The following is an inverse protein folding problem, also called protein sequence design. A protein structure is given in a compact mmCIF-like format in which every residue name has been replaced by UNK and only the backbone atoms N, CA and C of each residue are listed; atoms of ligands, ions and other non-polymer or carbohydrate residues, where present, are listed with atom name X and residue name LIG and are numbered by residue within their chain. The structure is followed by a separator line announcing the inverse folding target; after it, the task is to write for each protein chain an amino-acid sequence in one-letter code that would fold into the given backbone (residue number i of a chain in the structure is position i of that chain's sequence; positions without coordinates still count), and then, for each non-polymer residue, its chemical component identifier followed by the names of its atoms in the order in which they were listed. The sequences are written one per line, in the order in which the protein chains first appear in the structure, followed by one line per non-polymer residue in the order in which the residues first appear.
data_IF_431956143529
#
_entry.id   IF_431956143529
#
_cell.length_a   1.000
_cell.length_b   1.000
_cell.length_c   1.000
_cell.angle_alpha   90.00
_cell.angle_beta   90.00
_cell.angle_gamma   90.00
#
_symmetry.space_group_name_H-M   'P 1'
#
loop_
_entity.id
_entity.type
_entity.pdbx_description
1 polymer ?
#
# COMPACT_ATOMS: atom_id res chain seq x y z
N UNK A 1 -22.05 38.28 43.79
CA UNK A 1 -21.23 37.32 42.73
C UNK A 1 -20.24 37.71 41.78
N UNK A 2 -19.32 38.04 41.44
CA UNK A 2 -18.40 38.16 40.82
C UNK A 2 -17.91 36.97 40.01
N UNK A 3 -18.41 37.14 38.48
CA UNK A 3 -18.04 36.02 37.51
C UNK A 3 -16.62 36.59 37.52
N UNK A 4 -15.77 34.98 37.56
CA UNK A 4 -14.21 35.37 37.10
C UNK A 4 -14.63 35.13 35.06
N UNK A 5 -14.03 36.30 34.62
CA UNK A 5 -13.98 36.09 33.38
C UNK A 5 -12.43 35.60 32.81
N UNK A 6 -12.03 34.70 32.37
CA UNK A 6 -10.91 33.78 32.37
C UNK A 6 -10.43 34.23 30.95
N UNK A 7 -9.64 35.33 31.82
CA UNK A 7 -8.96 35.95 30.33
C UNK A 7 -7.83 34.74 29.53
N UNK A 8 -7.97 34.40 28.58
CA UNK A 8 -7.34 33.50 27.86
C UNK A 8 -6.20 33.95 27.47
N UNK A 9 -5.12 33.56 27.61
CA UNK A 9 -3.85 34.36 27.52
C UNK A 9 -3.31 34.54 26.31
N UNK A 10 -2.40 35.72 25.95
CA UNK A 10 -2.07 36.07 24.40
C UNK A 10 -1.13 34.98 24.07
N UNK A 11 -0.81 34.00 24.51
CA UNK A 11 0.07 32.95 24.48
C UNK A 11 -0.68 31.86 23.93
N UNK A 12 -1.91 31.28 24.73
CA UNK A 12 -3.03 31.07 24.25
C UNK A 12 -3.95 31.00 22.78
N UNK A 13 -3.90 31.96 22.80
CA UNK A 13 -4.61 32.89 21.41
C UNK A 13 -3.26 32.89 20.41
N UNK A 14 -2.14 33.11 20.69
CA UNK A 14 -1.26 32.43 19.70
C UNK A 14 -1.22 31.26 18.90
N UNK A 15 -0.99 30.50 19.91
CA UNK A 15 -1.04 29.17 19.83
C UNK A 15 -2.06 28.41 18.96
N UNK A 16 -3.53 29.11 19.38
CA UNK A 16 -4.78 28.58 18.35
C UNK A 16 -4.66 28.89 17.33
N UNK A 17 -3.78 30.28 17.25
CA UNK A 17 -4.00 30.93 15.49
C UNK A 17 -2.94 30.37 14.76
N UNK A 18 -2.04 29.50 15.28
CA UNK A 18 -0.67 28.81 14.40
C UNK A 18 -1.30 27.20 14.72
N UNK A 19 -2.18 27.22 15.23
CA UNK A 19 -3.02 25.22 14.92
C UNK A 19 -3.43 25.39 13.98
N UNK A 20 -2.95 24.47 12.76
CA UNK A 20 -3.56 23.61 11.49
C UNK A 20 -5.47 23.64 12.20
N UNK A 21 -6.46 23.95 11.57
CA UNK A 21 -7.30 23.59 11.79
C UNK A 21 -7.87 22.10 11.14
N UNK A 22 -8.28 20.91 11.56
CA UNK A 22 -8.67 20.03 11.03
C UNK A 22 -9.55 19.38 11.24
N UNK A 23 -10.26 18.43 10.41
CA UNK A 23 -11.51 17.69 10.84
C UNK A 23 -11.16 16.64 11.36
N UNK A 24 -12.13 15.80 11.94
CA UNK A 24 -11.78 14.89 12.54
C UNK A 24 -11.62 13.51 11.66
N UNK A 25 -10.46 12.60 12.13
CA UNK A 25 -9.65 11.44 11.13
C UNK A 25 -11.24 10.55 11.12
N UNK A 26 -10.94 10.44 9.85
CA UNK A 26 -12.73 9.33 9.36
C UNK A 26 -12.21 9.25 7.33
N UNK A 27 -12.95 8.09 7.44
CA UNK A 27 -12.33 7.76 6.08
C UNK A 27 -13.85 8.22 5.44
N UNK A 28 -13.52 9.17 4.12
CA UNK A 28 -14.65 9.34 3.32
C UNK A 28 -15.28 8.25 2.60
N UNK A 29 -16.81 8.74 2.48
CA UNK A 29 -17.70 7.46 1.70
C UNK A 29 -18.32 8.76 0.54
N UNK A 30 -18.00 8.20 -0.89
CA UNK A 30 -18.59 8.49 -2.04
C UNK A 30 -20.39 8.35 -2.03
N UNK A 31 -20.53 9.75 -1.86
CA UNK A 31 -22.06 9.70 -2.48
C UNK A 31 -22.72 9.54 -3.62
N UNK A 32 -21.90 10.35 -4.33
CA UNK A 32 -21.85 10.66 -5.87
C UNK A 32 -21.97 9.40 -6.83
N UNK A 33 -22.71 9.59 -8.06
CA UNK A 33 -22.74 7.92 -9.35
C UNK A 33 -20.96 8.58 -9.48
N UNK A 34 -20.59 7.65 -9.90
CA UNK A 34 -19.24 7.57 -10.44
C UNK A 34 -19.61 7.97 -12.06
N UNK A 35 -18.15 8.48 -12.27
CA UNK A 35 -18.24 9.13 -13.61
C UNK A 35 -17.44 8.69 -14.44
N UNK A 36 -18.11 7.81 -15.54
CA UNK A 36 -18.05 6.78 -16.79
C UNK A 36 -17.39 7.24 -18.09
N UNK A 37 -16.42 8.10 -17.90
CA UNK A 37 -15.82 8.63 -19.52
C UNK A 37 -15.99 7.45 -20.62
N UNK A 38 -15.85 6.01 -20.36
CA UNK A 38 -15.89 5.19 -21.54
C UNK A 38 -17.52 4.89 -21.49
N UNK A 39 -18.47 5.18 -22.62
CA UNK A 39 -19.08 3.88 -22.88
C UNK A 39 -18.86 2.11 -22.95
N UNK A 40 -20.21 1.64 -22.48
CA UNK A 40 -19.82 0.24 -21.95
C UNK A 40 -19.12 -0.69 -23.19
N UNK A 41 -19.75 -0.44 -24.23
CA UNK A 41 -19.01 -1.23 -25.81
C UNK A 41 -17.67 -0.96 -25.40
N UNK A 42 -16.84 -0.17 -25.19
CA UNK A 42 -15.69 0.42 -25.26
C UNK A 42 -15.05 -0.13 -23.79
N UNK A 43 -15.82 -0.29 -22.46
CA UNK A 43 -15.10 -1.10 -21.80
C UNK A 43 -15.01 -2.83 -21.60
N UNK A 44 -16.32 -2.87 -22.99
CA UNK A 44 -16.16 -4.49 -23.06
C UNK A 44 -15.46 -4.91 -24.01
N UNK A 45 -14.89 -3.82 -24.76
CA UNK A 45 -13.96 -4.08 -26.40
C UNK A 45 -12.74 -4.41 -25.20
N UNK A 46 -11.67 -3.59 -24.39
CA UNK A 46 -10.75 -3.88 -23.37
C UNK A 46 -10.78 -4.92 -22.62
N UNK A 47 -11.92 -5.49 -21.98
CA UNK A 47 -12.15 -6.73 -21.00
C UNK A 47 -11.66 -7.62 -22.00
N UNK A 48 -12.69 -7.72 -23.52
CA UNK A 48 -12.44 -9.38 -24.45
C UNK A 48 -10.83 -8.92 -24.79
N UNK A 49 -9.80 -7.88 -25.33
CA UNK A 49 -8.91 -7.50 -25.89
C UNK A 49 -8.19 -8.31 -24.46
N UNK A 50 -8.30 -7.93 -23.48
CA UNK A 50 -7.28 -8.29 -22.31
C UNK A 50 -7.45 -9.91 -21.89
N UNK A 51 -8.74 -10.67 -22.20
CA UNK A 51 -8.59 -11.96 -21.90
C UNK A 51 -8.44 -12.90 -23.36
N UNK A 52 -8.02 -12.21 -24.33
CA UNK A 52 -7.58 -12.70 -25.36
C UNK A 52 -5.62 -12.73 -25.19
N UNK A 53 -5.53 -11.37 -24.89
CA UNK A 53 -4.20 -11.23 -24.51
C UNK A 53 -3.79 -12.37 -23.45
N UNK A 54 -4.67 -13.10 -22.29
CA UNK A 54 -4.08 -14.06 -21.15
C UNK A 54 -4.61 -15.32 -21.77
N UNK A 55 -5.31 -15.72 -22.62
CA UNK A 55 -5.50 -16.97 -23.84
C UNK A 55 -4.62 -17.08 -24.87
N UNK A 56 -4.36 -16.04 -25.53
CA UNK A 56 -3.76 -16.39 -26.58
C UNK A 56 -2.16 -16.35 -26.49
N UNK A 57 -2.21 -15.35 -25.93
CA UNK A 57 -0.33 -14.79 -25.77
C UNK A 57 0.55 -15.42 -24.77
N UNK A 58 -0.83 -15.39 -23.62
CA UNK A 58 0.02 -15.32 -22.15
C UNK A 58 0.64 -14.43 -21.32
N UNK A 59 1.33 -14.68 -20.26
CA UNK A 59 1.77 -13.49 -19.59
C UNK A 59 3.70 -14.72 -19.08
N UNK A 60 4.66 -14.17 -18.77
CA UNK A 60 5.73 -14.55 -18.86
C UNK A 60 5.49 -14.23 -17.12
N UNK A 61 5.97 -15.66 -16.17
CA UNK A 61 5.92 -16.13 -14.72
C UNK A 61 7.11 -16.47 -14.45
N UNK A 62 8.59 -15.82 -13.91
CA UNK A 62 9.98 -15.80 -13.89
C UNK A 62 10.03 -16.18 -12.33
N UNK A 63 9.09 -17.20 -12.09
CA UNK A 63 9.44 -18.13 -11.25
C UNK A 63 8.78 -19.66 -11.13
N UNK A 64 9.47 -20.66 -11.33
CA UNK A 64 9.33 -21.72 -11.40
C UNK A 64 8.13 -22.32 -10.34
N UNK A 65 7.96 -22.34 -9.40
CA UNK A 65 7.19 -22.12 -8.47
C UNK A 65 6.07 -21.92 -8.52
N UNK A 66 5.96 -20.57 -8.67
CA UNK A 66 4.78 -20.13 -9.64
C UNK A 66 4.05 -20.57 -10.82
N UNK A 67 4.86 -20.63 -11.74
CA UNK A 67 4.68 -21.78 -12.92
C UNK A 67 3.61 -23.29 -12.15
N UNK A 68 3.94 -23.52 -11.16
CA UNK A 68 4.14 -24.71 -10.97
C UNK A 68 2.25 -24.94 -10.30
N UNK A 69 2.11 -23.95 -9.60
CA UNK A 69 0.99 -23.67 -8.77
C UNK A 69 0.34 -22.97 -10.04
N UNK A 70 0.31 -22.26 -10.98
CA UNK A 70 -0.78 -22.11 -12.04
C UNK A 70 -0.97 -23.18 -12.69
N UNK A 71 -0.53 -23.97 -13.36
CA UNK A 71 -0.22 -25.54 -13.63
C UNK A 71 -1.36 -26.59 -12.82
N UNK A 72 -0.67 -26.34 -11.83
CA UNK A 72 -1.38 -27.27 -10.65
C UNK A 72 -3.19 -26.57 -10.43
N UNK A 73 -3.49 -25.29 -10.96
CA UNK A 73 -4.62 -24.52 -10.69
C UNK A 73 -5.11 -24.65 -12.23
N UNK A 74 -4.98 -25.59 -13.06
CA UNK A 74 -5.30 -25.31 -14.73
C UNK A 74 -5.06 -25.15 -15.48
N UNK A 75 -3.70 -23.98 -15.40
CA UNK A 75 -3.57 -22.71 -16.29
C UNK A 75 -2.85 -23.55 -17.53
N UNK A 76 -2.89 -23.29 -18.82
CA UNK A 76 -1.17 -23.97 -19.81
C UNK A 76 -0.04 -23.31 -19.70
N UNK A 77 0.77 -24.19 -19.34
CA UNK A 77 2.22 -23.69 -18.81
C UNK A 77 3.47 -23.87 -19.77
N UNK A 78 4.10 -22.79 -19.97
CA UNK A 78 4.98 -23.67 -21.49
C UNK A 78 6.22 -23.35 -20.33
N UNK A 79 6.70 -24.68 -19.66
CA UNK A 79 7.98 -24.36 -18.92
C UNK A 79 9.11 -24.00 -19.29
N UNK A 80 9.34 -24.07 -20.48
CA UNK A 80 10.37 -23.89 -20.95
C UNK A 80 11.16 -22.10 -21.01
N UNK A 81 9.83 -21.58 -21.25
CA UNK A 81 9.58 -19.61 -21.64
C UNK A 81 8.95 -19.38 -20.41
N UNK A 82 8.73 -19.84 -19.38
CA UNK A 82 7.77 -19.87 -18.10
C UNK A 82 6.61 -18.87 -18.48
N UNK A 83 5.92 -19.44 -19.91
CA UNK A 83 5.26 -18.28 -20.56
C UNK A 83 3.67 -19.59 -19.91
N UNK A 84 2.45 -18.47 -19.09
CA UNK A 84 1.49 -18.92 -18.57
C UNK A 84 0.26 -18.30 -19.23
N UNK A 85 -0.79 -19.40 -19.68
CA UNK A 85 -1.96 -18.89 -20.80
C UNK A 85 -3.19 -19.45 -19.88
N UNK A 86 -4.13 -18.73 -19.56
CA UNK A 86 -5.05 -18.44 -18.76
C UNK A 86 -6.41 -18.50 -19.65
N UNK A 87 -6.88 -19.62 -19.50
CA UNK A 87 -8.58 -19.36 -20.23
C UNK A 87 -8.99 -18.44 -19.23
N UNK A 88 -10.40 -17.32 -20.00
CA UNK A 88 -11.13 -16.61 -19.70
C UNK A 88 -11.99 -17.27 -18.14
N UNK A 89 -12.94 -18.26 -18.77
CA UNK A 89 -13.52 -18.66 -17.32
C UNK A 89 -12.51 -18.88 -16.36
N UNK A 90 -11.50 -19.72 -16.57
CA UNK A 90 -10.71 -19.96 -15.36
C UNK A 90 -10.44 -18.56 -14.82
N UNK A 91 -9.74 -17.25 -15.31
CA UNK A 91 -10.10 -15.97 -14.74
C UNK A 91 -11.08 -15.69 -14.11
N UNK A 92 -12.07 -15.69 -14.75
CA UNK A 92 -13.59 -14.88 -13.97
C UNK A 92 -14.00 -15.96 -13.08
N UNK A 93 -13.33 -17.16 -12.84
CA UNK A 93 -13.83 -17.89 -11.72
C UNK A 93 -12.87 -17.50 -10.77
N UNK A 94 -11.89 -17.33 -11.07
CA UNK A 94 -10.42 -16.87 -9.84
C UNK A 94 -10.63 -15.34 -9.14
N UNK A 95 -11.62 -14.60 -10.01
CA UNK A 95 -12.23 -12.85 -9.87
C UNK A 95 -13.24 -12.89 -9.00
N UNK A 96 -14.01 -14.00 -8.57
CA UNK A 96 -14.84 -14.11 -8.01
C UNK A 96 -15.03 -14.42 -6.51
N UNK A 97 -13.42 -15.03 -6.14
CA UNK A 97 -12.83 -15.26 -4.82
C UNK A 97 -11.99 -14.02 -4.47
N UNK A 98 -12.44 -13.12 -5.34
CA UNK A 98 -11.35 -11.86 -4.55
C UNK A 98 -12.66 -10.81 -3.83
N UNK A 99 -12.27 -10.57 -3.20
CA UNK A 99 -13.11 -9.93 -1.74
C UNK A 99 -13.16 -8.89 -2.20
N UNK A 100 -14.70 -8.06 -2.37
CA UNK A 100 -15.21 -7.08 -3.10
C UNK A 100 -14.96 -5.65 -2.38
N UNK A 101 -14.55 -5.81 -0.52
CA UNK A 101 -13.97 -4.75 0.03
C UNK A 101 -13.60 -5.92 1.41
N UNK A 102 -12.36 -4.96 2.04
CA UNK A 102 -11.90 -5.69 3.20
C UNK A 102 -11.23 -4.33 3.94
N UNK A 103 -10.63 -4.83 5.22
CA UNK A 103 -10.34 -3.75 5.80
C UNK A 103 -9.03 -3.85 6.61
N UNK A 104 -7.83 -3.56 6.32
CA UNK A 104 -6.62 -3.42 6.89
C UNK A 104 -6.27 -2.71 8.15
N UNK A 105 -5.80 -3.07 9.79
CA UNK A 105 -5.93 -2.95 10.99
C UNK A 105 -4.51 -2.85 11.20
N UNK A 106 -4.51 -1.08 11.59
CA UNK A 106 -2.93 -1.04 11.87
C UNK A 106 -2.32 -1.33 13.32
N UNK A 107 -1.81 -1.08 13.59
CA UNK A 107 -1.31 -0.67 15.26
C UNK A 107 -1.93 -0.45 16.11
N UNK A 108 -2.42 0.95 15.75
CA UNK A 108 -3.84 1.39 16.23
C UNK A 108 -5.03 1.27 15.81
N UNK A 109 -6.26 0.10 15.91
CA UNK A 109 -7.29 0.06 15.60
C UNK A 109 -7.79 1.32 15.41
N UNK A 110 -7.86 2.52 15.99
CA UNK A 110 -8.95 3.43 15.46
C UNK A 110 -8.29 3.87 14.44
N UNK A 111 -7.13 3.94 13.49
CA UNK A 111 -7.08 4.47 12.04
C UNK A 111 -7.24 2.74 11.38
N UNK A 112 -8.00 1.96 11.49
CA UNK A 112 -8.28 1.14 10.59
C UNK A 112 -9.02 1.61 9.56
N UNK A 113 -8.56 1.22 8.44
CA UNK A 113 -9.09 1.31 6.91
C UNK A 113 -9.51 0.71 6.04
N UNK A 114 -10.93 1.07 5.73
CA UNK A 114 -11.98 0.04 4.77
C UNK A 114 -11.76 0.34 3.13
N UNK A 115 -11.59 -0.83 2.73
CA UNK A 115 -11.05 -0.45 0.89
C UNK A 115 -12.48 -1.48 0.33
N UNK A 116 -12.66 -0.99 -0.61
CA UNK A 116 -13.86 -1.50 -1.31
C UNK A 116 -15.06 -0.59 -1.40
N UNK A 117 -15.79 -0.87 -1.41
CA UNK A 117 -17.59 -0.33 -1.48
C UNK A 117 -17.19 1.15 -2.41
N UNK A 118 -17.58 1.99 -1.78
CA UNK A 118 -17.67 3.56 -2.17
C UNK A 118 -16.01 4.34 -0.98
N UNK A 119 -15.73 3.37 -0.45
CA UNK A 119 -14.67 4.17 0.36
C UNK A 119 -14.00 4.92 -0.16
N UNK A 120 -13.14 6.06 0.27
CA UNK A 120 -12.05 6.81 -0.38
C UNK A 120 -11.08 6.51 0.65
N UNK A 121 -9.80 6.19 0.66
CA UNK A 121 -8.76 6.43 1.40
C UNK A 121 -7.39 6.56 0.86
N UNK A 122 -7.02 7.73 1.39
CA UNK A 122 -5.94 8.85 1.15
C UNK A 122 -4.98 8.29 1.45
N UNK A 123 -3.61 8.02 0.57
CA UNK A 123 -2.22 7.97 1.15
C UNK A 123 -1.33 9.01 0.67
N UNK A 124 -0.08 9.08 1.42
CA UNK A 124 1.35 9.81 1.06
C UNK A 124 1.48 9.43 -0.20
N UNK A 125 2.59 10.36 -1.59
CA UNK A 125 3.04 9.86 -2.80
C UNK A 125 4.10 8.48 -1.93
N UNK A 126 4.42 7.58 -3.00
CA UNK A 126 5.35 6.64 -2.96
C UNK A 126 6.59 6.52 -3.63
N UNK A 127 7.67 6.88 -2.96
CA UNK A 127 8.80 7.14 -3.47
C UNK A 127 9.70 8.24 -4.43
N UNK A 128 9.06 9.17 -4.00
CA UNK A 128 9.89 10.32 -4.86
C UNK A 128 11.43 10.52 -4.83
N UNK A 129 12.03 10.71 -5.85
CA UNK A 129 13.84 11.21 -5.23
C UNK A 129 13.98 12.03 -4.92
N UNK A 130 13.24 12.99 -5.38
CA UNK A 130 13.16 14.29 -4.76
C UNK A 130 12.28 14.84 -3.76
N UNK A 131 12.83 15.90 -2.87
CA UNK A 131 12.03 16.48 -1.48
C UNK A 131 12.33 18.23 -2.02
N UNK A 132 11.10 18.87 -1.82
CA UNK A 132 11.23 20.29 -1.97
C UNK A 132 10.64 20.73 -0.82
N UNK A 133 11.33 21.58 -0.09
CA UNK A 133 10.74 22.66 0.77
C UNK A 133 11.48 24.23 0.80
N UNK A 134 10.53 24.85 1.65
CA UNK A 134 11.06 26.31 1.26
C UNK A 134 12.08 27.01 1.89
N UNK A 135 13.11 26.63 2.41
CA UNK A 135 14.29 26.79 3.32
C UNK A 135 15.47 26.21 2.14
N UNK A 136 15.12 25.10 1.71
CA UNK A 136 16.71 24.64 1.19
C UNK A 136 16.00 24.18 -0.65
N UNK A 137 15.13 24.35 -0.87
CA UNK A 137 15.03 24.44 -2.80
C UNK A 137 14.38 22.62 -2.69
N UNK A 138 14.62 22.35 -4.11
CA UNK A 138 14.73 21.15 -4.34
C UNK A 138 16.19 20.44 -4.04
N UNK A 139 16.04 19.18 -3.86
CA UNK A 139 17.35 18.50 -3.40
C UNK A 139 16.74 16.77 -2.96
N UNK A 140 17.87 16.35 -3.50
CA UNK A 140 17.86 14.51 -3.30
C UNK A 140 17.10 14.07 -1.92
N UNK A 141 16.27 12.99 -2.28
CA UNK A 141 15.48 12.88 -0.54
C UNK A 141 17.14 12.39 0.45
N UNK A 142 17.18 12.49 1.64
CA UNK A 142 17.83 11.95 2.81
C UNK A 142 16.35 11.60 3.83
N UNK A 143 17.28 10.74 4.73
CA UNK A 143 16.81 9.99 5.57
C UNK A 143 16.30 11.03 6.86
N UNK A 144 16.47 12.31 7.04
CA UNK A 144 16.05 13.04 8.09
C UNK A 144 14.66 13.69 7.33
N UNK A 145 14.58 14.00 5.85
CA UNK A 145 13.30 14.67 4.93
C UNK A 145 12.08 13.05 5.09
N UNK A 146 12.89 11.93 4.98
CA UNK A 146 12.04 10.95 5.29
C UNK A 146 11.39 10.91 6.16
N UNK A 147 12.36 11.20 7.63
CA UNK A 147 11.15 11.25 8.84
C UNK A 147 10.66 12.18 9.24
N UNK A 148 10.75 13.19 8.57
CA UNK A 148 9.78 14.52 8.77
C UNK A 148 8.19 14.46 7.73
N UNK A 149 8.40 13.81 6.23
CA UNK A 149 7.37 13.82 5.76
C UNK A 149 6.43 12.54 6.43
N UNK A 150 7.29 11.39 7.05
CA UNK A 150 6.78 10.54 7.83
C UNK A 150 5.89 11.44 8.85
N UNK A 151 6.11 11.92 9.77
CA UNK A 151 5.42 12.70 10.80
C UNK A 151 4.46 13.80 10.20
N UNK A 152 4.64 14.32 8.96
CA UNK A 152 3.42 14.95 8.51
C UNK A 152 2.37 13.76 8.20
N UNK A 153 2.76 12.84 7.53
CA UNK A 153 1.56 11.51 7.33
C UNK A 153 0.98 11.21 8.58
N UNK A 154 1.89 11.23 9.65
CA UNK A 154 0.96 10.80 10.83
C UNK A 154 0.04 12.13 11.51
N UNK A 155 0.74 13.72 11.11
CA UNK A 155 -0.24 14.28 11.65
C UNK A 155 -1.57 14.98 10.69
N UNK A 156 -1.26 14.71 10.03
CA UNK A 156 -2.22 14.99 8.87
C UNK A 156 -3.88 13.86 8.80
N UNK A 157 -4.63 14.43 9.36
CA UNK A 157 -6.23 13.28 9.61
C UNK A 157 -7.05 13.13 8.33
N UNK A 158 -6.40 14.34 7.08
CA UNK A 158 -6.70 13.36 5.61
C UNK A 158 -6.41 12.42 5.27
N UNK A 159 -4.70 12.08 5.70
CA UNK A 159 -3.92 10.83 5.25
C UNK A 159 -3.99 9.77 5.82
N UNK A 160 -4.94 8.76 5.32
CA UNK A 160 -5.16 7.35 6.08
C UNK A 160 -4.38 6.68 5.95
N UNK A 161 -3.34 6.40 5.27
CA UNK A 161 -2.20 4.90 5.00
C UNK A 161 -0.68 5.80 4.68
N UNK A 162 0.64 5.50 5.34
CA UNK A 162 1.64 5.12 4.36
C UNK A 162 1.75 4.50 3.17
N UNK A 163 1.56 5.44 1.78
CA UNK A 163 1.69 4.29 1.06
C UNK A 163 2.90 4.20 0.24
N UNK A 164 4.12 4.15 1.40
CA UNK A 164 5.83 3.63 0.62
C UNK A 164 6.44 4.98 1.54
N UNK A 165 7.78 4.84 1.01
CA UNK A 165 8.47 5.92 1.12
C UNK A 165 8.03 7.08 0.81
N UNK A 166 7.70 8.70 1.64
CA UNK A 166 7.52 9.50 1.23
C UNK A 166 8.34 10.32 0.75
N UNK A 167 9.62 10.23 1.24
CA UNK A 167 10.55 10.29 -0.31
C UNK A 167 11.52 9.19 -0.30
N UNK A 168 12.39 9.20 -0.88
CA UNK A 168 13.59 8.11 -1.07
C UNK A 168 14.73 8.40 -0.53
N UNK A 169 14.89 8.12 0.47
CA UNK A 169 16.23 8.48 1.54
C UNK A 169 17.33 7.84 0.92
N UNK A 170 18.20 8.34 0.05
CA UNK A 170 19.17 7.98 -0.95
C UNK A 170 20.77 7.96 -0.48
N UNK A 171 20.38 8.72 1.26
CA UNK A 171 21.92 8.21 1.73
C UNK A 171 21.93 7.15 2.64
N UNK A 172 21.27 5.95 2.51
CA UNK A 172 21.00 4.90 2.91
C UNK A 172 21.24 3.69 2.04
N UNK A 173 22.15 2.56 2.48
CA UNK A 173 22.32 2.04 1.06
C UNK A 173 20.95 1.11 1.26
N UNK A 174 20.67 0.61 -0.25
CA UNK A 174 19.51 0.02 -0.72
C UNK A 174 19.08 -1.41 -0.16
N UNK A 175 20.59 -2.05 0.50
CA UNK A 175 20.79 -3.51 0.86
C UNK A 175 19.65 -3.65 2.78
N UNK A 176 19.72 -2.30 3.21
CA UNK A 176 19.19 -1.80 4.87
C UNK A 176 17.99 -0.76 4.83
N UNK A 177 17.92 -0.26 3.60
CA UNK A 177 17.04 1.12 3.49
C UNK A 177 15.38 0.37 4.16
N UNK A 178 14.77 -0.58 3.86
CA UNK A 178 13.89 -1.17 4.11
C UNK A 178 13.99 -1.24 5.60
N UNK A 179 14.85 -1.52 5.99
CA UNK A 179 14.89 -1.96 7.38
C UNK A 179 14.56 -0.75 8.17
N UNK A 180 15.50 0.42 8.32
CA UNK A 180 15.54 2.02 8.54
C UNK A 180 14.42 2.67 8.24
N UNK A 181 13.73 2.37 7.09
CA UNK A 181 12.39 3.04 6.35
C UNK A 181 11.40 2.33 7.51
N UNK A 182 11.19 1.06 7.18
CA UNK A 182 9.87 0.37 7.77
C UNK A 182 10.17 1.06 9.60
N UNK A 183 11.11 0.86 10.26
CA UNK A 183 11.12 0.89 12.23
C UNK A 183 10.86 2.42 12.07
N UNK A 184 10.96 3.77 11.12
CA UNK A 184 10.57 4.58 11.01
C UNK A 184 9.17 4.82 10.85
N UNK A 185 8.77 4.20 10.06
CA UNK A 185 7.35 4.05 9.88
C UNK A 185 6.43 3.53 11.02
N UNK A 186 7.18 2.63 11.63
CA UNK A 186 6.03 1.82 12.48
C UNK A 186 6.45 2.94 13.80
N UNK A 187 7.28 3.60 14.08
CA UNK A 187 8.02 4.00 15.31
C UNK A 187 7.13 5.54 15.07
N UNK A 188 6.98 6.33 14.01
CA UNK A 188 6.35 7.68 13.68
C UNK A 188 5.59 8.14 13.45
N UNK A 189 4.20 6.69 12.88
CA UNK A 189 3.11 6.88 12.61
C UNK A 189 2.45 5.28 13.49
N UNK A 190 1.39 5.55 13.68
CA UNK A 190 0.45 4.18 14.10
C UNK A 190 -1.07 4.34 12.73
N UNK A 191 -0.57 4.49 11.74
CA UNK A 191 -1.58 4.18 10.72
C UNK A 191 -1.04 3.04 9.88
N UNK A 192 -2.11 2.64 9.15
CA UNK A 192 -1.02 1.34 8.08
C UNK A 192 -0.09 1.78 7.00
N UNK A 193 0.80 0.82 6.79
CA UNK A 193 2.09 1.14 6.54
C UNK A 193 2.05 0.29 5.28
N UNK A 194 3.10 0.43 4.19
CA UNK A 194 3.33 0.31 2.64
C UNK A 194 4.81 -0.94 3.10
N UNK A 195 4.52 -1.95 3.26
CA UNK A 195 6.14 -2.70 2.80
C UNK A 195 5.98 -2.91 1.45
N UNK A 196 7.59 -2.83 0.99
CA UNK A 196 7.71 -3.17 -0.59
C UNK A 196 8.29 -5.01 -0.37
N UNK A 197 7.48 -5.26 -1.79
CA UNK A 197 7.98 -6.90 -1.83
C UNK A 197 8.87 -6.81 -3.05
N UNK A 198 10.16 -6.62 -2.64
CA UNK A 198 11.19 -6.87 -3.50
C UNK A 198 12.51 -7.75 -3.24
N UNK A 199 11.50 -8.97 -3.24
CA UNK A 199 12.52 -10.37 -3.16
C UNK A 199 11.94 -11.19 -1.23
N UNK A 200 11.61 -12.35 -0.96
CA UNK A 200 11.57 -12.98 0.28
C UNK A 200 11.97 -11.82 1.37
N UNK A 201 13.06 -11.47 1.71
CA UNK A 201 13.39 -11.06 2.79
C UNK A 201 13.01 -9.87 3.34
N UNK A 202 12.84 -8.85 2.42
CA UNK A 202 12.12 -7.86 2.50
C UNK A 202 10.66 -7.88 3.21
N UNK A 203 10.25 -9.02 2.71
CA UNK A 203 8.34 -9.35 2.73
C UNK A 203 8.59 -9.98 4.50
N UNK A 204 9.77 -11.33 4.75
CA UNK A 204 9.56 -11.31 5.62
C UNK A 204 10.33 -10.58 6.91
N UNK A 205 11.00 -9.80 6.93
CA UNK A 205 11.19 -9.21 7.67
C UNK A 205 10.53 -7.10 7.82
N UNK A 206 9.70 -7.14 7.03
CA UNK A 206 8.41 -6.30 7.24
C UNK A 206 7.19 -6.99 7.99
N UNK A 207 7.23 -8.41 7.83
CA UNK A 207 6.37 -8.94 8.78
C UNK A 207 6.38 -8.97 10.52
N UNK A 208 7.67 -9.48 10.42
CA UNK A 208 8.25 -9.76 11.52
C UNK A 208 8.19 -8.56 12.72
N UNK A 209 8.65 -7.45 11.76
CA UNK A 209 8.96 -5.87 12.31
C UNK A 209 7.46 -5.23 12.65
N UNK A 210 6.34 -5.68 11.94
CA UNK A 210 5.25 -5.29 12.15
C UNK A 210 4.53 -6.04 13.32
N UNK A 211 4.65 -7.37 13.39
CA UNK A 211 4.38 -8.24 14.13
C UNK A 211 5.39 -7.67 15.96
N UNK A 212 6.36 -7.29 15.46
CA UNK A 212 6.92 -6.79 16.71
C UNK A 212 6.64 -5.47 17.34
N UNK A 213 6.41 -4.49 16.34
CA UNK A 213 5.42 -3.41 16.69
C UNK A 213 4.34 -3.35 17.47
N UNK A 214 3.19 -4.33 16.67
CA UNK A 214 1.32 -4.67 17.16
C UNK A 214 1.65 -5.17 18.72
N UNK A 215 2.61 -5.50 19.24
CA UNK A 215 2.73 -6.47 20.47
C UNK A 215 2.22 -7.86 20.82
N UNK A 216 1.68 -8.57 19.65
CA UNK A 216 0.48 -9.34 19.44
C UNK A 216 1.53 -10.78 18.99
N UNK A 217 0.65 -11.64 19.42
CA UNK A 217 1.43 -12.89 19.22
C UNK A 217 1.00 -13.47 17.48
N UNK A 218 1.73 -14.39 17.54
CA UNK A 218 1.42 -14.61 15.84
C UNK A 218 0.11 -14.97 15.46
N UNK A 219 -0.59 -15.67 16.11
CA UNK A 219 -2.45 -16.05 15.76
C UNK A 219 -3.17 -14.80 15.86
N UNK A 220 -3.07 -14.00 16.69
CA UNK A 220 -3.56 -12.36 16.45
C UNK A 220 -2.81 -11.35 15.42
N UNK A 221 -1.74 -11.47 15.60
CA UNK A 221 -1.47 -10.89 14.09
C UNK A 221 -1.62 -11.43 12.70
N UNK A 222 -1.67 -12.62 12.55
CA UNK A 222 -2.19 -13.22 11.41
C UNK A 222 -3.66 -13.08 10.98
N UNK A 223 -4.50 -13.24 12.50
CA UNK A 223 -5.82 -13.12 12.32
C UNK A 223 -6.10 -12.26 11.28
N UNK A 224 -6.05 -10.79 11.15
CA UNK A 224 -6.51 -9.96 10.19
C UNK A 224 -4.83 -9.14 9.08
N UNK A 225 -5.61 -8.42 8.36
CA UNK A 225 -4.42 -7.43 7.62
C UNK A 225 -4.31 -6.73 8.52
N UNK A 226 -2.78 -6.22 8.40
CA UNK A 226 -1.66 -5.78 9.23
C UNK A 226 -1.10 -4.44 8.41
N UNK A 227 -0.55 -4.83 7.43
CA UNK A 227 0.35 -4.07 6.04
C UNK A 227 -0.03 -4.65 4.71
N UNK A 228 0.18 -3.73 3.94
CA UNK A 228 0.27 -4.05 2.53
C UNK A 228 1.43 -4.00 1.67
N UNK A 229 1.22 -4.28 0.52
CA UNK A 229 2.34 -4.42 -0.45
C UNK A 229 1.64 -4.10 -2.27
N UNK A 230 2.83 -4.07 -2.73
CA UNK A 230 2.48 -3.71 -3.92
C UNK A 230 2.64 -4.82 -4.71
N UNK A 231 2.10 -5.94 -5.79
CA UNK A 231 3.19 -6.33 -6.59
C UNK A 231 2.75 -6.01 -8.18
N UNK A 232 3.98 -5.55 -8.67
CA UNK A 232 4.00 -5.14 -10.26
C UNK A 232 4.45 -6.21 -11.05
N UNK A 233 3.43 -5.51 -12.37
CA UNK A 233 4.01 -6.43 -13.40
C UNK A 233 4.78 -6.06 -13.95
N UNK A 234 5.93 -6.05 -14.59
CA UNK A 234 6.92 -5.93 -15.56
C UNK A 234 6.66 -5.66 -17.08
N UNK A 235 6.40 -4.90 -17.73
CA UNK A 235 6.38 -4.57 -18.96
C UNK A 235 7.44 -4.93 -19.77
N UNK A 236 7.50 -5.67 -21.28
CA UNK A 236 5.78 -6.06 -21.43
C UNK A 236 5.10 -7.46 -20.95
N UNK A 237 3.80 -7.95 -20.72
CA UNK A 237 3.66 -8.82 -20.00
C UNK A 237 4.37 -10.11 -18.97
N UNK A 238 4.99 -9.52 -17.67
CA UNK A 238 5.68 -10.55 -17.32
C UNK A 238 6.04 -9.61 -16.08
N UNK A 239 5.75 -11.05 -14.98
CA UNK A 239 6.02 -10.98 -13.37
C UNK A 239 7.77 -11.26 -13.39
N UNK A 240 8.36 -11.02 -12.79
CA UNK A 240 9.68 -11.08 -12.28
C UNK A 240 10.13 -12.02 -10.52
N UNK A 241 10.89 -12.87 -10.72
CA UNK A 241 10.85 -13.34 -9.57
C UNK A 241 11.00 -13.17 -8.37
N UNK A 242 11.55 -11.57 -8.33
CA UNK A 242 11.06 -10.82 -6.55
C UNK A 242 9.91 -10.66 -6.64
N UNK A 243 9.22 -10.59 -7.37
CA UNK A 243 7.48 -9.97 -6.94
C UNK A 243 6.59 -10.93 -7.28
N UNK A 244 6.77 -12.00 -7.56
CA UNK A 244 6.56 -13.61 -7.35
C UNK A 244 6.82 -14.22 -5.89
N UNK A 245 7.76 -13.85 -5.45
CA UNK A 245 8.12 -14.59 -4.38
C UNK A 245 7.57 -14.21 -3.03
N UNK A 246 7.28 -12.46 -3.25
CA UNK A 246 7.10 -11.58 -2.39
C UNK A 246 5.29 -12.06 -2.01
N UNK A 247 4.97 -11.92 -3.74
CA UNK A 247 3.42 -12.56 -3.94
C UNK A 247 2.68 -13.75 -2.64
N UNK A 248 3.84 -15.35 -3.40
CA UNK A 248 3.49 -15.76 -2.82
C UNK A 248 3.50 -16.49 -1.31
N UNK A 249 4.75 -15.56 -0.35
CA UNK A 249 4.90 -15.40 0.68
C UNK A 249 3.39 -14.53 1.46
N UNK A 250 3.48 -13.61 0.76
CA UNK A 250 2.14 -12.63 1.17
C UNK A 250 1.06 -13.15 1.40
N UNK A 251 0.65 -14.32 0.50
CA UNK A 251 -0.48 -14.87 0.12
C UNK A 251 -0.66 -16.24 1.44
N UNK A 252 0.64 -16.74 1.87
CA UNK A 252 0.54 -18.01 2.87
C UNK A 252 -0.28 -17.31 4.40
N UNK A 253 0.22 -16.02 4.61
CA UNK A 253 -0.19 -15.31 5.56
C UNK A 253 -1.20 -14.93 5.84
N UNK A 254 -1.87 -14.96 4.55
CA UNK A 254 -3.49 -14.60 4.66
C UNK A 254 -4.63 -15.99 4.95
#
# INVERSE_FOLDING_TARGET
MRRKSSRISNKEIRASRLSLQQQSWQIPYNFDNFVEPLKEEAVIAIHNTAMKILEDIGVLFLNPEACKILQKAGCKVELNDSKVKMDRRWVMDMLKTVPQHFSITPRNPKNKIKIGDRHIVFGNVSSPPNVLDLDRGKRPGDFDSFKDLTKLTQFFNCIHFSGGYPVEPVDIHPSIRHLHCLYEQLTLTDKVVHAYSLGPERVEDAMEMAKIASGLDEKEFFSKPRIFTNINSTSPLKHDWPMLDGAMLSLIHI
#
